data_IF_437425508185
#
_entry.id   IF_437425508185
#
_cell.length_a   1.000
_cell.length_b   1.000
_cell.length_c   1.000
_cell.angle_alpha   90.00
_cell.angle_beta   90.00
_cell.angle_gamma   90.00
#
_symmetry.space_group_name_H-M   'P 1'
#
loop_
_entity.id
_entity.type
_entity.pdbx_description
1 polymer ?
#
# COMPACT_ATOMS: atom_id res chain seq x y z
N UNK A 1 -51.71 38.08 32.80
CA UNK A 1 -52.46 38.23 31.31
C UNK A 1 -51.38 38.98 30.67
N UNK A 2 -50.66 38.61 29.76
CA UNK A 2 -50.44 38.55 28.25
C UNK A 2 -51.17 39.60 27.62
N UNK A 3 -50.66 40.36 26.71
CA UNK A 3 -49.94 39.86 25.60
C UNK A 3 -48.91 40.98 24.89
N UNK A 4 -47.92 41.44 24.51
CA UNK A 4 -47.28 41.75 22.89
C UNK A 4 -47.92 42.69 22.33
N UNK A 5 -46.77 43.21 21.37
CA UNK A 5 -46.47 43.31 19.72
C UNK A 5 -46.70 45.12 20.06
N UNK A 6 -45.68 45.72 19.33
CA UNK A 6 -44.87 45.34 17.76
C UNK A 6 -43.57 45.84 17.49
N UNK A 7 -42.80 45.27 17.27
CA UNK A 7 -41.30 45.83 16.40
C UNK A 7 -41.68 47.10 15.41
N UNK A 8 -40.63 47.61 15.17
CA UNK A 8 -38.97 47.22 14.20
C UNK A 8 -37.91 48.61 13.89
N UNK A 9 -36.84 47.74 14.11
CA UNK A 9 -36.04 47.94 12.91
C UNK A 9 -35.08 48.81 12.62
N UNK A 10 -33.73 48.99 13.11
CA UNK A 10 -32.76 48.78 12.10
C UNK A 10 -31.24 48.56 13.01
N UNK A 11 -30.62 48.00 12.39
CA UNK A 11 -29.57 47.67 11.89
C UNK A 11 -28.01 47.77 12.57
N UNK A 12 -27.54 47.36 13.05
CA UNK A 12 -26.06 47.03 13.76
C UNK A 12 -25.05 45.96 12.47
N UNK A 13 -23.99 45.72 11.63
CA UNK A 13 -23.52 45.27 11.05
C UNK A 13 -22.41 44.53 11.77
N UNK A 14 -22.54 43.05 11.91
CA UNK A 14 -21.79 41.94 12.38
C UNK A 14 -20.80 41.37 11.32
N UNK A 15 -19.65 41.31 11.53
CA UNK A 15 -18.48 41.40 10.36
C UNK A 15 -18.92 39.76 10.23
N UNK A 16 -19.03 39.21 9.13
CA UNK A 16 -18.81 37.90 8.71
C UNK A 16 -17.24 37.35 9.17
N UNK A 17 -17.02 36.08 10.10
CA UNK A 17 -16.02 35.06 10.20
C UNK A 17 -15.79 35.13 8.46
N UNK A 18 -14.22 35.12 8.20
CA UNK A 18 -13.94 34.93 6.94
C UNK A 18 -13.37 33.28 7.29
N UNK A 19 -14.40 32.52 6.21
CA UNK A 19 -13.66 31.42 6.15
C UNK A 19 -12.73 31.19 5.64
N UNK A 20 -11.48 30.45 6.18
CA UNK A 20 -10.57 30.13 5.80
C UNK A 20 -10.62 29.01 5.28
N UNK A 21 -11.00 29.19 3.62
CA UNK A 21 -10.14 28.12 2.54
C UNK A 21 -9.45 27.21 2.98
N UNK A 22 -9.09 26.70 3.75
CA UNK A 22 -8.19 25.67 3.16
C UNK A 22 -8.25 24.90 2.28
N UNK A 23 -7.38 25.43 1.07
CA UNK A 23 -6.81 25.11 0.14
C UNK A 23 -6.66 24.06 0.86
N UNK A 24 -7.50 22.34 0.12
CA UNK A 24 -6.34 21.59 0.66
C UNK A 24 -5.56 21.37 -0.58
N UNK A 25 -4.25 21.83 -0.28
CA UNK A 25 -2.68 21.35 -0.47
C UNK A 25 -2.99 19.48 -0.66
N UNK A 26 -2.92 19.53 -2.14
CA UNK A 26 -2.84 18.07 -2.41
C UNK A 26 -2.43 17.24 -1.15
N UNK A 27 -3.19 16.59 -0.37
CA UNK A 27 -2.01 15.27 0.59
C UNK A 27 -1.11 14.55 0.17
N UNK A 28 -0.11 14.74 0.34
CA UNK A 28 0.81 14.03 0.29
C UNK A 28 1.48 13.32 -0.76
N UNK A 29 2.04 13.51 -1.61
CA UNK A 29 2.39 11.86 -2.77
C UNK A 29 2.95 10.97 -1.17
N UNK A 30 1.92 9.97 -1.24
CA UNK A 30 2.35 8.62 -0.39
C UNK A 30 3.80 8.74 0.00
N UNK A 31 3.89 8.66 0.86
CA UNK A 31 5.18 7.56 1.14
C UNK A 31 5.54 6.89 0.86
N UNK A 32 4.50 5.79 -0.50
CA UNK A 32 4.95 4.91 -1.08
C UNK A 32 5.76 4.90 -2.24
N UNK A 33 6.64 4.34 -2.13
CA UNK A 33 7.61 4.27 -3.85
C UNK A 33 7.01 4.90 -5.12
N UNK A 34 7.49 5.87 -5.23
CA UNK A 34 7.28 6.37 -6.58
C UNK A 34 8.09 6.06 -8.15
N UNK A 35 7.49 5.82 -9.18
CA UNK A 35 7.67 5.00 -10.61
C UNK A 35 9.18 5.13 -10.83
N UNK A 36 9.61 6.34 -10.44
CA UNK A 36 11.47 6.87 -10.55
C UNK A 36 11.83 5.77 -9.53
N UNK A 37 11.51 5.97 -8.63
CA UNK A 37 12.55 4.95 -7.57
C UNK A 37 11.91 3.32 -8.02
N UNK A 38 11.35 2.92 -8.43
CA UNK A 38 10.75 2.00 -8.75
C UNK A 38 11.61 1.29 -10.32
N UNK A 39 11.58 2.35 -11.06
CA UNK A 39 12.63 2.35 -12.08
C UNK A 39 13.84 2.05 -12.15
N UNK A 40 14.41 2.98 -10.80
CA UNK A 40 15.81 2.67 -11.01
C UNK A 40 16.35 1.56 -10.07
N UNK A 41 15.61 0.93 -8.94
CA UNK A 41 15.67 0.11 -8.60
C UNK A 41 15.71 -1.09 -9.40
N UNK A 42 15.16 -1.44 -10.69
CA UNK A 42 14.98 -2.17 -11.41
C UNK A 42 14.24 -3.38 -11.26
N UNK A 43 12.71 -2.58 -10.91
CA UNK A 43 11.88 -4.09 -10.19
C UNK A 43 10.84 -4.54 -11.63
N UNK A 44 11.12 -3.13 -12.89
CA UNK A 44 10.61 -3.67 -13.94
C UNK A 44 10.93 -5.25 -14.72
N UNK A 45 12.52 -5.26 -14.48
CA UNK A 45 13.00 -6.45 -14.77
C UNK A 45 12.25 -8.10 -14.39
N UNK A 46 12.23 -8.83 -15.14
CA UNK A 46 11.35 -10.17 -15.69
C UNK A 46 12.72 -10.92 -15.61
N UNK A 47 12.17 -12.40 -15.90
CA UNK A 47 12.29 -13.62 -16.16
C UNK A 47 13.54 -13.40 -17.52
N UNK A 48 13.82 -14.60 -17.78
CA UNK A 48 14.08 -14.84 -19.32
C UNK A 48 12.95 -15.09 -20.08
N UNK A 49 12.92 -15.11 -21.29
CA UNK A 49 11.95 -15.76 -22.33
C UNK A 49 11.39 -17.04 -22.27
N UNK A 50 12.81 -17.79 -22.01
CA UNK A 50 12.10 -19.23 -21.69
C UNK A 50 11.61 -19.89 -20.73
N UNK A 51 11.63 -18.71 -19.52
CA UNK A 51 11.66 -19.27 -18.03
C UNK A 51 10.19 -18.27 -17.80
N UNK A 52 9.02 -18.55 -18.32
CA UNK A 52 7.84 -17.69 -17.79
C UNK A 52 6.52 -18.74 -17.68
N UNK A 53 5.44 -18.34 -17.04
CA UNK A 53 4.20 -18.36 -17.10
C UNK A 53 3.49 -17.59 -17.93
N UNK A 54 2.61 -18.35 -18.97
CA UNK A 54 1.84 -17.70 -19.84
C UNK A 54 0.88 -16.45 -18.99
N UNK A 55 0.28 -17.00 -18.05
CA UNK A 55 -0.68 -16.62 -17.33
C UNK A 55 -0.23 -14.79 -16.82
N UNK A 56 1.02 -14.62 -16.99
CA UNK A 56 1.65 -13.20 -16.84
C UNK A 56 1.87 -12.25 -18.04
N UNK A 57 1.19 -12.79 -19.47
CA UNK A 57 1.23 -12.04 -20.56
C UNK A 57 0.74 -10.50 -20.58
N UNK A 58 -0.59 -10.50 -19.77
CA UNK A 58 -0.89 -9.29 -19.56
C UNK A 58 -0.35 -8.40 -18.40
N UNK A 59 0.99 -8.71 -17.78
CA UNK A 59 1.15 -8.21 -17.13
C UNK A 59 3.13 -7.74 -17.52
N UNK A 60 3.30 -8.18 -18.98
CA UNK A 60 4.14 -8.24 -19.36
C UNK A 60 4.16 -6.65 -20.69
N UNK A 61 5.05 -5.71 -20.50
CA UNK A 61 5.25 -4.70 -21.35
C UNK A 61 5.47 -5.16 -22.51
N UNK A 62 7.32 -5.47 -22.46
CA UNK A 62 7.47 -5.80 -23.89
C UNK A 62 8.58 -6.89 -23.36
N UNK A 63 9.50 -7.14 -24.30
CA UNK A 63 10.97 -8.08 -24.48
C UNK A 63 12.02 -7.35 -25.32
N UNK A 64 13.32 -7.44 -24.50
CA UNK A 64 14.48 -6.63 -24.72
C UNK A 64 15.54 -7.69 -24.42
N UNK A 65 16.35 -8.19 -25.52
CA UNK A 65 17.50 -8.95 -25.32
C UNK A 65 16.84 -10.42 -25.00
N UNK A 66 16.07 -10.65 -24.82
CA UNK A 66 16.19 -12.52 -24.20
C UNK A 66 15.15 -12.22 -22.66
N UNK A 67 14.92 -10.98 -22.25
CA UNK A 67 13.96 -10.67 -20.42
C UNK A 67 13.08 -9.65 -21.23
N UNK A 68 11.81 -10.37 -20.39
CA UNK A 68 11.05 -9.86 -20.17
C UNK A 68 11.16 -8.66 -19.49
N UNK A 69 10.11 -7.44 -20.12
CA UNK A 69 9.95 -6.04 -19.36
C UNK A 69 8.36 -5.93 -18.80
N UNK A 70 8.55 -5.57 -17.44
CA UNK A 70 6.92 -5.51 -16.91
C UNK A 70 6.63 -3.98 -16.85
N UNK A 71 4.66 -4.17 -16.97
CA UNK A 71 4.72 -3.17 -17.24
C UNK A 71 4.90 -2.22 -15.72
N UNK A 72 5.41 -1.66 -15.54
CA UNK A 72 5.75 -0.68 -14.56
C UNK A 72 4.50 0.59 -13.77
N UNK A 73 3.85 1.06 -14.85
CA UNK A 73 2.62 1.46 -14.81
C UNK A 73 1.72 0.92 -13.86
N UNK A 74 1.23 -0.72 -14.19
CA UNK A 74 -0.09 -1.44 -13.73
C UNK A 74 1.24 -1.63 -12.73
N UNK A 75 2.60 -1.66 -12.31
CA UNK A 75 2.93 -2.59 -10.93
C UNK A 75 2.99 -1.37 -9.79
N UNK A 76 2.78 0.22 -10.39
CA UNK A 76 2.51 1.20 -9.05
C UNK A 76 0.91 0.82 -8.97
N UNK A 77 0.32 0.87 -9.79
CA UNK A 77 -1.34 1.02 -9.39
C UNK A 77 -1.73 -0.14 -8.12
N UNK A 78 -1.18 -1.70 -8.50
CA UNK A 78 -1.32 -3.08 -8.10
C UNK A 78 -0.73 -2.69 -6.82
N UNK A 79 0.65 -1.91 -6.72
CA UNK A 79 1.42 -1.87 -5.37
C UNK A 79 0.77 -0.87 -4.77
N UNK A 80 0.06 0.16 -4.84
CA UNK A 80 -0.66 0.81 -3.84
C UNK A 80 -2.06 0.40 -3.44
N UNK A 81 -3.16 -0.66 -4.56
CA UNK A 81 -3.99 -1.31 -4.07
C UNK A 81 -3.68 -2.17 -2.75
N UNK A 82 -2.04 -2.94 -2.88
CA UNK A 82 -1.48 -3.94 -1.92
C UNK A 82 -1.25 -3.38 -0.91
N UNK A 83 -0.98 -2.34 -0.85
CA UNK A 83 -0.69 -1.18 0.62
C UNK A 83 -1.95 -0.65 1.56
N UNK A 84 -2.82 -0.40 0.00
CA UNK A 84 -4.73 -0.15 1.44
C UNK A 84 -4.74 -1.64 2.07
N UNK A 85 -4.56 -2.89 1.40
CA UNK A 85 -5.29 -3.91 1.76
C UNK A 85 -4.54 -3.95 3.20
N UNK A 86 -3.32 -3.82 3.03
CA UNK A 86 -2.17 -4.22 4.24
C UNK A 86 -2.87 -3.17 5.08
N UNK A 87 -2.89 -2.19 5.06
CA UNK A 87 -3.48 -1.16 6.27
C UNK A 87 -4.61 -1.65 6.36
N UNK A 88 -5.42 -1.63 5.69
CA UNK A 88 -6.87 -2.37 6.37
C UNK A 88 -6.84 -3.72 7.09
N UNK A 89 -6.37 -4.37 6.78
CA UNK A 89 -5.68 -5.80 7.48
C UNK A 89 -5.36 -5.46 8.77
N UNK A 90 -4.34 -4.41 9.13
CA UNK A 90 -4.09 -4.16 10.13
C UNK A 90 -4.78 -3.50 10.93
N UNK A 91 -5.41 -2.58 10.65
CA UNK A 91 -5.84 -1.75 11.17
C UNK A 91 -7.39 -2.87 11.73
N UNK A 92 -7.56 -3.40 11.15
CA UNK A 92 -8.58 -4.39 11.96
C UNK A 92 -7.75 -5.33 12.84
N UNK A 93 -6.93 -4.92 13.29
CA UNK A 93 -6.14 -6.20 14.60
C UNK A 93 -5.77 -7.52 13.91
N UNK A 94 -5.44 -7.37 12.83
CA UNK A 94 -5.20 -8.43 11.66
C UNK A 94 -3.79 -8.80 11.94
N UNK A 95 -3.26 -10.06 11.93
CA UNK A 95 -1.43 -10.52 11.90
C UNK A 95 -0.90 -10.46 10.38
N UNK A 96 -0.09 -9.90 10.02
CA UNK A 96 0.38 -9.91 8.43
C UNK A 96 2.20 -10.79 8.78
N UNK A 97 1.75 -12.13 8.07
CA UNK A 97 2.97 -12.64 8.29
C UNK A 97 3.73 -12.75 6.60
N UNK A 98 5.25 -12.35 7.28
CA UNK A 98 6.25 -11.94 6.45
C UNK A 98 6.90 -13.02 5.65
N UNK A 99 6.97 -13.24 4.41
CA UNK A 99 7.52 -14.79 3.84
C UNK A 99 8.41 -14.81 2.78
N UNK A 100 9.70 -14.69 3.12
CA UNK A 100 10.70 -14.85 1.84
C UNK A 100 12.01 -15.95 2.22
N UNK A 101 12.05 -16.69 1.57
CA UNK A 101 12.65 -17.80 1.27
C UNK A 101 14.27 -17.51 0.58
N UNK A 102 14.04 -16.93 -0.22
CA UNK A 102 15.47 -16.25 -1.13
C UNK A 102 16.82 -15.69 -0.09
N UNK A 103 17.62 -15.96 -0.72
CA UNK A 103 19.09 -15.86 0.48
C UNK A 103 19.26 -14.09 0.39
N UNK A 104 18.89 -12.92 -0.44
CA UNK A 104 18.79 -11.93 -0.60
C UNK A 104 17.74 -11.25 0.18
N UNK A 105 17.18 -12.29 0.65
CA UNK A 105 15.35 -11.16 1.09
C UNK A 105 15.53 -11.36 2.30
N UNK A 106 16.02 -12.61 2.67
CA UNK A 106 15.79 -13.05 4.18
C UNK A 106 16.38 -12.31 5.58
N UNK A 107 17.57 -11.42 5.34
CA UNK A 107 17.96 -10.16 6.71
C UNK A 107 16.95 -9.53 5.95
N UNK A 108 16.50 -8.71 5.07
CA UNK A 108 15.78 -7.60 5.01
C UNK A 108 14.16 -7.98 5.79
N UNK A 109 13.58 -9.19 5.56
CA UNK A 109 11.96 -9.37 5.75
C UNK A 109 12.09 -10.15 7.54
N UNK A 110 13.40 -10.12 7.65
CA UNK A 110 13.68 -10.50 9.07
C UNK A 110 13.39 -8.87 10.20
N UNK A 111 14.32 -8.39 9.36
CA UNK A 111 14.44 -7.41 10.03
C UNK A 111 13.21 -5.86 10.33
N UNK A 112 12.84 -6.16 8.76
CA UNK A 112 11.03 -5.38 8.52
C UNK A 112 10.18 -5.87 9.77
N UNK A 113 10.25 -7.12 9.51
CA UNK A 113 8.90 -7.97 10.42
C UNK A 113 9.12 -7.85 11.84
N UNK A 114 10.11 -7.58 12.50
CA UNK A 114 10.92 -7.93 13.87
C UNK A 114 10.46 -6.25 13.98
N UNK A 115 10.87 -5.13 13.31
CA UNK A 115 10.92 -3.35 13.26
C UNK A 115 8.95 -3.61 13.86
N UNK A 116 7.99 -4.05 12.78
CA UNK A 116 6.95 -3.70 13.26
C UNK A 116 5.93 -4.86 14.07
N UNK A 117 7.09 -5.51 15.09
CA UNK A 117 6.23 -6.61 15.75
C UNK A 117 5.40 -7.71 14.92
N UNK A 118 5.72 -8.16 13.82
CA UNK A 118 4.71 -9.30 12.97
C UNK A 118 6.03 -10.55 12.71
N UNK A 119 5.24 -11.65 12.69
CA UNK A 119 5.84 -12.74 12.63
C UNK A 119 6.55 -13.19 11.08
N UNK A 120 7.45 -14.41 11.35
CA UNK A 120 7.85 -13.79 9.69
C UNK A 120 8.48 -15.39 9.68
N UNK A 121 8.49 -15.68 8.54
CA UNK A 121 9.30 -17.12 8.06
C UNK A 121 10.11 -16.87 6.64
N UNK A 122 11.79 -17.21 7.18
CA UNK A 122 13.03 -15.99 6.33
C UNK A 122 13.71 -17.91 6.10
N UNK A 123 13.01 -18.30 6.79
CA UNK A 123 13.69 -20.53 6.28
C UNK A 123 13.03 -21.15 5.28
N UNK A 124 13.36 -22.76 5.54
CA UNK A 124 12.48 -23.02 4.56
C UNK A 124 11.11 -23.43 5.33
N UNK A 125 10.04 -22.88 4.08
CA UNK A 125 8.30 -23.36 4.38
C UNK A 125 8.30 -25.09 4.96
N UNK A 126 7.94 -25.11 6.07
CA UNK A 126 7.57 -26.51 6.54
C UNK A 126 5.95 -26.56 6.00
N UNK A 127 6.11 -28.15 4.94
CA UNK A 127 4.71 -28.21 4.90
C UNK A 127 3.59 -28.03 6.21
N UNK A 128 2.42 -27.92 5.94
CA UNK A 128 1.42 -28.11 7.22
C UNK A 128 1.24 -26.91 8.10
N UNK A 129 2.41 -25.85 8.03
CA UNK A 129 2.58 -24.79 8.86
C UNK A 129 1.06 -23.69 9.13
N UNK A 130 0.23 -23.72 7.97
CA UNK A 130 -0.77 -23.26 8.46
C UNK A 130 -2.16 -24.15 8.39
N UNK A 131 -2.37 -25.14 7.98
CA UNK A 131 -2.82 -26.20 8.04
C UNK A 131 -3.15 -27.56 9.05
N UNK A 132 -2.04 -27.50 10.01
CA UNK A 132 -1.50 -28.17 10.55
C UNK A 132 -1.03 -27.97 11.91
N UNK A 133 -1.65 -26.52 12.68
CA UNK A 133 -0.99 -25.85 13.43
C UNK A 133 -0.67 -26.49 14.80
N UNK A 134 -1.45 -27.19 15.26
CA UNK A 134 -1.62 -27.69 16.34
C UNK A 134 -0.31 -29.12 16.72
N UNK A 135 0.05 -29.65 15.88
CA UNK A 135 1.23 -30.46 15.64
C UNK A 135 2.81 -29.38 15.65
N UNK A 136 2.78 -28.76 14.89
CA UNK A 136 3.88 -27.89 14.12
C UNK A 136 3.98 -26.70 15.60
N UNK A 137 3.04 -25.78 16.43
CA UNK A 137 3.29 -25.34 17.25
C UNK A 137 3.92 -25.42 17.81
#
# INVERSE_FOLDING_TARGET
>A
MARRHRRERRAAGRRQPASSRRTHRGSDVSAAATMKQMLEAGVHFGHQTRRWNPRMRPFIYTERHGIHILDLAQTVRRFDEALQQVRETVSAGQTVLFVATKKQARAVIRAEAERCGMPYVTNRWLGGTLTNWATIS
#
